data_IF_411497410580
#
_entry.id   IF_411497410580
#
_cell.length_a   1.000
_cell.length_b   1.000
_cell.length_c   1.000
_cell.angle_alpha   90.00
_cell.angle_beta   90.00
_cell.angle_gamma   90.00
#
_symmetry.space_group_name_H-M   'P 1'
#
loop_
_entity.id
_entity.type
_entity.pdbx_description
1 polymer ?
#
# COMPACT_ATOMS: atom_id res chain seq x y z
N UNK A 1 10.51 7.01 12.85
CA UNK A 1 11.57 5.81 12.71
C UNK A 1 10.75 4.65 11.30
N UNK A 2 11.93 4.90 10.26
CA UNK A 2 11.04 3.90 9.32
C UNK A 2 10.94 2.51 9.65
N UNK A 3 9.83 1.67 9.75
CA UNK A 3 9.39 0.73 9.88
C UNK A 3 8.78 0.00 8.33
N UNK A 4 9.82 -1.31 7.76
CA UNK A 4 9.19 -1.99 6.92
C UNK A 4 9.72 -3.47 6.89
N UNK A 5 8.45 -4.01 6.59
CA UNK A 5 8.21 -5.53 7.88
C UNK A 5 7.60 -6.38 6.32
N UNK A 6 8.38 -7.89 5.83
CA UNK A 6 7.80 -8.64 4.80
C UNK A 6 7.39 -9.56 5.89
N UNK A 7 6.12 -10.47 5.31
CA UNK A 7 5.31 -11.51 5.48
C UNK A 7 4.65 -12.26 4.69
N UNK A 8 4.84 -13.45 5.19
CA UNK A 8 3.41 -14.27 4.49
C UNK A 8 2.19 -13.72 4.50
N UNK A 9 1.11 -13.95 3.62
CA UNK A 9 0.18 -13.65 4.21
C UNK A 9 -0.41 -14.48 5.30
N UNK A 10 -0.02 -15.80 5.16
CA UNK A 10 -0.57 -16.61 6.34
C UNK A 10 -0.50 -16.35 7.78
N UNK A 11 0.80 -15.56 7.80
CA UNK A 11 1.47 -14.96 9.09
C UNK A 11 1.34 -13.83 9.60
N UNK A 12 0.57 -13.24 8.37
CA UNK A 12 0.07 -11.28 8.83
C UNK A 12 -0.66 -11.34 9.69
N UNK A 13 -1.47 -12.09 10.41
CA UNK A 13 -2.14 -11.59 11.38
C UNK A 13 -1.18 -11.18 12.64
N UNK A 14 -0.55 -12.44 12.82
CA UNK A 14 0.49 -12.49 14.38
C UNK A 14 2.18 -11.61 14.12
N UNK A 15 2.26 -11.20 12.81
CA UNK A 15 4.08 -11.34 12.12
C UNK A 15 3.59 -9.94 11.65
N UNK A 16 2.81 -9.48 10.77
CA UNK A 16 1.79 -8.62 9.88
C UNK A 16 2.92 -6.97 10.87
N UNK A 17 3.09 -6.39 10.06
CA UNK A 17 3.32 -4.73 10.62
C UNK A 17 1.17 -3.98 10.21
N UNK A 18 0.90 -4.25 11.52
CA UNK A 18 -0.64 -3.85 11.27
C UNK A 18 -0.69 -1.90 11.90
N UNK A 19 -1.83 -1.64 11.08
CA UNK A 19 -1.60 -0.44 12.16
C UNK A 19 -3.01 -0.36 12.94
N UNK A 20 -3.52 -0.92 12.82
CA UNK A 20 -4.89 -1.33 13.98
C UNK A 20 -5.26 -2.81 13.92
N UNK A 21 -6.05 -3.36 14.77
CA UNK A 21 -6.23 -4.63 14.65
C UNK A 21 -7.92 -4.11 14.27
N UNK A 22 -8.21 -3.26 14.25
CA UNK A 22 -9.99 -2.37 14.43
C UNK A 22 -10.25 -2.57 12.80
N UNK A 23 -11.38 -1.60 12.72
CA UNK A 23 -11.66 -0.90 10.98
C UNK A 23 -10.43 -0.10 10.98
N UNK A 24 -9.77 0.10 9.57
CA UNK A 24 -9.36 0.68 8.87
C UNK A 24 -10.19 1.43 7.66
N UNK A 25 -9.51 2.65 7.17
CA UNK A 25 -9.76 3.14 6.11
C UNK A 25 -8.75 2.97 4.84
N UNK A 26 -9.00 2.26 3.89
CA UNK A 26 -7.84 2.02 2.73
C UNK A 26 -8.45 2.34 1.34
N UNK A 27 -7.13 2.87 0.71
CA UNK A 27 -7.43 2.44 -0.73
C UNK A 27 -6.67 1.62 -1.53
N UNK A 28 -7.00 0.70 -1.89
CA UNK A 28 -6.52 -1.12 -2.25
C UNK A 28 -6.78 -0.83 -4.33
N UNK A 29 -5.73 -1.72 -4.94
CA UNK A 29 -5.93 -1.47 -6.36
C UNK A 29 -5.37 -2.64 -6.79
N UNK A 30 -4.83 -2.56 -8.11
CA UNK A 30 -4.24 -3.64 -8.72
C UNK A 30 -2.45 -3.66 -9.10
N UNK A 31 -1.99 -4.37 -9.25
CA UNK A 31 -0.60 -3.72 -9.96
C UNK A 31 -0.41 -5.17 -11.46
N UNK A 32 -0.17 -4.30 -11.94
CA UNK A 32 0.00 -5.06 -13.04
C UNK A 32 1.27 -4.63 -13.71
N UNK A 33 1.87 -5.56 -14.54
CA UNK A 33 3.03 -5.44 -15.44
C UNK A 33 4.35 -6.17 -14.90
N UNK A 34 5.41 -5.77 -14.73
CA UNK A 34 6.47 -6.62 -14.46
C UNK A 34 6.61 -7.24 -12.89
N UNK A 35 5.60 -6.84 -12.18
CA UNK A 35 5.48 -7.28 -10.73
C UNK A 35 4.35 -7.41 -10.50
N UNK A 36 3.17 -8.00 -10.71
CA UNK A 36 1.36 -8.15 -10.71
C UNK A 36 1.43 -8.47 -8.87
N UNK A 37 0.69 -7.65 -8.40
CA UNK A 37 0.10 -7.93 -7.09
C UNK A 37 -1.12 -7.27 -7.00
N UNK A 38 -1.11 -6.60 -5.35
CA UNK A 38 -2.41 -5.96 -4.72
C UNK A 38 -1.39 -4.79 -4.14
N UNK A 39 -1.31 -3.13 -3.85
CA UNK A 39 -0.87 -2.05 -3.62
C UNK A 39 -1.92 -1.48 -2.97
N UNK A 40 -1.42 -1.24 -1.35
CA UNK A 40 -2.83 -0.48 -0.97
C UNK A 40 -2.31 0.56 -0.35
N UNK A 41 -2.80 1.10 0.38
CA UNK A 41 -2.51 2.44 1.61
C UNK A 41 -3.82 2.17 2.69
N UNK A 42 -3.30 2.30 3.73
CA UNK A 42 -4.64 2.38 5.07
C UNK A 42 -4.35 3.21 6.13
N UNK A 43 -5.34 3.87 6.40
CA UNK A 43 -5.08 4.85 8.07
C UNK A 43 -5.85 4.30 8.79
N UNK A 44 -5.89 4.71 9.78
CA UNK A 44 -6.89 4.69 11.20
C UNK A 44 -7.95 5.85 10.80
N UNK A 45 -9.47 5.61 11.24
CA UNK A 45 -10.06 6.59 10.61
C UNK A 45 -10.20 7.89 10.60
N UNK A 46 -9.69 8.46 11.83
CA UNK A 46 -9.42 9.60 12.29
C UNK A 46 -8.28 10.36 11.27
N UNK A 47 -7.64 9.42 10.91
CA UNK A 47 -6.33 10.31 10.09
C UNK A 47 -6.51 10.01 8.42
N UNK A 48 -7.54 9.11 8.10
CA UNK A 48 -8.09 9.15 6.65
C UNK A 48 -8.62 10.24 6.65
N UNK A 49 -9.83 10.88 7.52
CA UNK A 49 -10.22 11.78 7.76
C UNK A 49 -9.54 13.22 7.66
N UNK A 50 -8.24 13.37 8.09
CA UNK A 50 -7.44 14.51 8.05
C UNK A 50 -7.12 14.44 7.19
N UNK A 51 -6.50 13.23 6.56
CA UNK A 51 -6.07 13.40 5.00
C UNK A 51 -6.80 13.71 3.98
N UNK A 52 -8.41 13.45 4.14
CA UNK A 52 -9.21 13.87 3.01
C UNK A 52 -9.47 15.32 3.06
N UNK A 53 -9.44 15.96 4.11
CA UNK A 53 -9.32 17.74 4.69
C UNK A 53 -8.67 18.13 3.79
N UNK A 54 -7.21 17.73 3.74
CA UNK A 54 -6.37 18.29 3.18
C UNK A 54 -6.47 18.49 1.24
N UNK A 55 -7.44 17.43 0.92
CA UNK A 55 -7.56 18.12 -0.50
C UNK A 55 -8.60 19.25 -0.78
N UNK A 56 -9.38 19.78 0.41
CA UNK A 56 -9.98 21.48 0.44
C UNK A 56 -11.28 20.76 -0.63
N UNK A 57 -12.00 19.35 -0.30
CA UNK A 57 -13.24 19.28 -1.04
C UNK A 57 -14.16 18.69 -0.25
N UNK A 58 -15.47 19.64 -0.57
CA UNK A 58 -16.84 19.44 -0.31
C UNK A 58 -17.12 17.59 -0.09
N UNK A 59 -16.28 16.87 -0.56
CA UNK A 59 -16.31 15.76 -0.90
C UNK A 59 -15.31 15.01 -0.42
N UNK A 60 -15.20 14.28 1.10
CA UNK A 60 -14.07 13.84 1.50
C UNK A 60 -14.24 12.52 1.23
N UNK A 61 -14.89 11.29 0.86
CA UNK A 61 -14.70 9.86 0.47
C UNK A 61 -14.02 10.38 -0.64
N UNK A 62 -14.56 10.81 -1.99
CA UNK A 62 -14.01 10.86 -2.92
C UNK A 62 -12.22 11.69 -2.82
N UNK A 63 -11.81 12.33 -2.01
CA UNK A 63 -11.06 12.82 -1.98
C UNK A 63 -9.93 12.27 -1.41
N UNK A 64 -10.38 11.41 -0.54
CA UNK A 64 -9.15 10.23 0.20
C UNK A 64 -9.23 9.10 -0.94
N UNK A 65 -10.42 8.83 -1.81
CA UNK A 65 -9.60 7.67 -3.17
C UNK A 65 -8.91 8.53 -3.87
N UNK A 66 -9.22 9.44 -4.50
CA UNK A 66 -8.38 10.07 -5.39
C UNK A 66 -6.89 10.27 -4.60
N UNK A 67 -6.81 10.96 -3.39
CA UNK A 67 -5.24 10.71 -3.57
C UNK A 67 -4.52 9.42 -3.10
N UNK A 68 -5.59 8.67 -2.12
CA UNK A 68 -4.75 7.30 -2.06
C UNK A 68 -4.61 6.85 -3.75
N UNK A 69 -5.68 6.95 -5.23
CA UNK A 69 -5.05 6.34 -6.06
C UNK A 69 -3.26 7.22 -6.28
N UNK A 70 -3.25 8.20 -6.60
CA UNK A 70 -2.37 9.09 -6.78
C UNK A 70 -1.31 8.54 -6.58
N UNK A 71 -1.17 8.51 -4.97
CA UNK A 71 -0.19 8.38 -4.04
C UNK A 71 0.38 7.13 -4.70
N UNK A 72 -0.25 5.82 -4.98
CA UNK A 72 0.12 4.38 -5.09
C UNK A 72 0.16 4.56 -6.45
N UNK A 73 -0.29 5.23 -7.72
CA UNK A 73 0.38 5.28 -8.88
C UNK A 73 1.78 5.48 -8.73
N UNK A 74 2.49 6.94 -7.91
CA UNK A 74 3.41 7.46 -7.52
C UNK A 74 4.59 6.16 -7.45
N UNK A 75 4.11 5.26 -6.62
CA UNK A 75 4.79 3.79 -5.75
C UNK A 75 4.81 3.35 -6.73
N UNK A 76 3.86 2.90 -7.80
CA UNK A 76 3.80 2.13 -8.99
C UNK A 76 5.05 2.52 -10.14
N UNK A 77 5.11 4.01 -10.38
CA UNK A 77 6.28 4.71 -11.00
C UNK A 77 7.69 4.57 -10.45
N UNK A 78 8.00 4.52 -9.22
CA UNK A 78 8.94 4.22 -8.45
C UNK A 78 9.11 3.18 -8.70
N UNK A 79 7.84 1.77 -8.53
CA UNK A 79 8.47 0.10 -9.12
C UNK A 79 8.89 0.07 -10.18
N UNK A 80 8.20 0.70 -11.20
CA UNK A 80 8.40 0.50 -12.66
C UNK A 80 10.35 1.11 -13.52
N UNK A 81 10.36 2.44 -12.60
CA UNK A 81 11.72 2.71 -12.68
C UNK A 81 12.64 2.32 -12.39
N UNK A 82 12.78 1.28 -11.21
CA UNK A 82 13.72 0.23 -10.11
C UNK A 82 13.55 -0.97 -10.96
N UNK A 83 12.26 -1.72 -11.79
CA UNK A 83 12.66 -2.38 -12.17
C UNK A 83 12.88 -2.43 -13.79
N UNK A 84 12.87 -1.44 -13.82
CA UNK A 84 13.31 -0.69 -15.70
C UNK A 84 12.10 -1.64 -16.47
N UNK A 85 10.79 -1.41 -15.95
CA UNK A 85 9.88 -2.33 -16.66
C UNK A 85 8.69 -1.63 -16.30
N UNK A 86 7.34 -2.48 -16.90
CA UNK A 86 5.93 -1.16 -17.44
C UNK A 86 5.65 -1.45 -16.05
N UNK A 87 5.29 -1.12 -15.42
CA UNK A 87 4.11 -1.13 -14.39
C UNK A 87 2.72 -0.21 -13.83
N UNK A 88 1.58 -0.83 -13.76
CA UNK A 88 0.61 0.02 -13.91
C UNK A 88 -0.05 -0.20 -12.90
N UNK A 89 -0.84 1.08 -11.94
CA UNK A 89 -2.11 0.74 -11.02
C UNK A 89 -3.20 1.04 -11.34
N UNK A 90 -4.26 0.03 -11.48
CA UNK A 90 -5.67 -0.18 -11.45
C UNK A 90 -6.51 -0.23 -10.45
N UNK A 91 -7.73 0.07 -10.76
CA UNK A 91 -8.76 -0.59 -10.35
C UNK A 91 -9.06 -0.12 -8.60
N UNK A 92 -8.56 1.17 -8.19
CA UNK A 92 -8.30 1.68 -6.84
C UNK A 92 -10.00 1.71 -6.35
N UNK A 93 -9.94 1.41 -5.39
CA UNK A 93 -11.32 1.66 -4.75
C UNK A 93 -11.00 1.96 -2.96
N UNK A 94 -11.71 2.30 -2.21
CA UNK A 94 -12.13 2.33 -1.29
C UNK A 94 -12.27 0.79 -0.51
N UNK A 95 -11.85 0.73 0.94
CA UNK A 95 -12.33 -0.16 1.39
C UNK A 95 -11.74 -0.19 3.08
N UNK A 96 -13.18 -0.31 3.73
CA UNK A 96 -13.78 0.34 5.23
C UNK A 96 -13.24 -1.20 5.52
N UNK A 97 -12.65 -1.93 6.47
CA UNK A 97 -12.82 -3.40 6.82
C UNK A 97 -10.97 -3.21 8.20
N UNK A 98 -10.83 -4.76 8.58
CA UNK A 98 -9.79 -4.85 9.03
C UNK A 98 -8.88 -4.93 8.04
N UNK A 99 -7.35 -4.54 8.21
CA UNK A 99 -6.15 -4.91 6.89
C UNK A 99 -6.35 -6.73 6.82
N UNK A 100 -6.24 -7.56 7.46
CA UNK A 100 -6.60 -8.97 7.07
C UNK A 100 -7.53 -9.22 6.21
N UNK A 101 -8.88 -9.09 6.43
CA UNK A 101 -9.99 -8.81 5.65
C UNK A 101 -10.04 -7.87 4.18
N UNK A 102 -9.11 -7.10 4.16
CA UNK A 102 -9.13 -6.53 3.18
C UNK A 102 -8.32 -7.21 2.21
N UNK A 103 -6.82 -8.03 2.38
CA UNK A 103 -6.36 -8.64 2.37
C UNK A 103 -6.55 -10.46 1.67
N UNK A 104 -7.90 -10.64 2.25
CA UNK A 104 -8.02 -11.65 2.11
C UNK A 104 -9.01 -11.50 0.70
N UNK A 105 -9.72 -10.63 0.86
CA UNK A 105 -10.48 -10.05 -0.64
C UNK A 105 -10.00 -10.23 -2.21
N UNK A 106 -8.40 -10.23 -1.80
CA UNK A 106 -7.71 -10.47 -2.85
C UNK A 106 -7.45 -11.39 -3.86
N UNK A 107 -8.45 -12.53 -2.71
CA UNK A 107 -8.01 -14.35 -2.99
C UNK A 107 -6.51 -14.38 -3.37
N UNK A 108 -5.67 -13.87 -2.93
CA UNK A 108 -4.16 -13.82 -2.78
C UNK A 108 -4.02 -15.57 -1.91
N UNK A 109 -3.19 -16.61 -2.85
CA UNK A 109 -2.07 -17.68 -1.68
C UNK A 109 -2.01 -17.17 -0.77
N UNK A 110 -1.94 -17.78 0.17
CA UNK A 110 -1.41 -17.72 1.67
C UNK A 110 -0.03 -17.73 1.69
N UNK A 111 0.87 -18.14 0.54
CA UNK A 111 2.23 -17.71 0.28
C UNK A 111 2.70 -16.58 -0.11
N UNK A 112 1.78 -15.78 -0.29
CA UNK A 112 1.81 -14.13 -0.85
C UNK A 112 2.71 -13.66 -0.01
N UNK A 113 3.90 -13.23 -0.74
CA UNK A 113 4.37 -11.88 0.18
C UNK A 113 3.55 -10.71 0.40
N UNK A 114 3.65 -10.26 1.68
CA UNK A 114 2.81 -8.75 2.25
C UNK A 114 4.38 -7.95 2.93
N UNK A 115 4.63 -7.05 1.62
CA UNK A 115 5.32 -5.97 2.30
C UNK A 115 4.67 -4.57 2.77
N UNK A 116 4.94 -4.38 4.09
CA UNK A 116 4.00 -3.43 4.64
C UNK A 116 5.55 -2.27 4.73
N UNK A 117 5.16 -0.74 4.79
CA UNK A 117 5.33 -0.16 4.60
C UNK A 117 5.25 0.97 6.26
N UNK A 118 5.91 1.53 6.98
CA UNK A 118 5.20 2.60 8.27
C UNK A 118 5.61 3.64 7.59
N UNK A 119 4.50 4.56 7.13
CA UNK A 119 4.65 6.25 7.19
C UNK A 119 4.12 7.00 7.74
N UNK A 120 4.78 8.21 7.77
CA UNK A 120 4.25 9.52 8.49
C UNK A 120 4.05 10.46 7.20
N UNK A 121 3.12 10.87 7.14
CA UNK A 121 2.75 12.12 6.22
C UNK A 121 2.55 13.41 6.52
N UNK A 122 3.27 14.35 5.89
CA UNK A 122 3.58 15.67 6.82
C UNK A 122 2.48 16.55 5.63
N UNK A 123 1.45 17.42 6.36
CA UNK A 123 1.33 18.76 5.16
C UNK A 123 0.75 19.49 6.23
N UNK A 124 1.20 20.57 5.98
CA UNK A 124 1.55 21.98 6.48
C UNK A 124 1.80 21.73 7.98
N UNK A 125 0.64 21.72 9.34
CA UNK A 125 0.59 21.92 10.13
C UNK A 125 -0.03 20.68 10.78
N UNK A 126 -0.21 19.59 9.83
CA UNK A 126 -0.95 18.11 10.30
C UNK A 126 0.12 17.10 9.85
N UNK A 127 -0.12 15.86 11.04
CA UNK A 127 0.40 14.74 9.93
C UNK A 127 -0.46 13.44 10.71
N UNK A 128 0.06 12.48 9.55
CA UNK A 128 -1.03 11.78 9.42
C UNK A 128 -0.07 10.37 9.41
N UNK A 129 -0.90 8.99 10.46
CA UNK A 129 0.12 7.29 9.94
C UNK A 129 -0.70 6.86 9.06
N UNK A 130 0.18 6.36 8.48
CA UNK A 130 -0.17 4.96 7.61
C UNK A 130 0.50 4.04 7.23
N UNK A 131 0.11 3.04 6.91
CA UNK A 131 0.93 1.62 6.60
C UNK A 131 0.52 1.65 4.91
N UNK A 132 1.73 1.35 3.88
CA UNK A 132 1.47 0.88 2.40
C UNK A 132 1.83 -0.76 2.63
N UNK A 133 0.99 -1.52 1.82
CA UNK A 133 1.59 -2.64 1.57
C UNK A 133 1.17 -2.88 0.26
N UNK A 134 1.81 -3.53 -0.21
CA UNK A 134 2.62 -4.38 -1.66
C UNK A 134 2.24 -5.86 -1.40
N UNK A 135 1.27 -6.61 -2.15
CA UNK A 135 1.27 -7.82 -1.92
C UNK A 135 1.54 -8.60 -3.37
N UNK A 136 2.67 -9.50 -3.12
CA UNK A 136 3.39 -10.22 -4.14
C UNK A 136 3.72 -11.45 -4.57
N UNK A 137 3.90 -12.27 -5.26
CA UNK A 137 4.10 -13.58 -5.30
C UNK A 137 5.85 -13.77 -4.69
N UNK A 138 5.72 -14.67 -4.20
CA UNK A 138 7.41 -14.54 -3.96
C UNK A 138 8.62 -14.63 -4.97
N UNK A 139 8.39 -14.95 -5.90
CA UNK A 139 9.01 -15.21 -7.06
C UNK A 139 9.44 -13.63 -7.42
N UNK A 140 8.80 -13.07 -7.52
CA UNK A 140 8.85 -11.34 -7.79
C UNK A 140 10.15 -10.55 -6.78
N UNK A 141 10.05 -11.15 -5.59
CA UNK A 141 10.91 -10.09 -4.72
C UNK A 141 12.20 -10.61 -5.66
N UNK A 142 12.62 -11.62 -6.03
CA UNK A 142 14.06 -11.79 -6.56
C UNK A 142 14.65 -10.89 -7.49
N UNK A 143 13.32 -10.79 -8.11
CA UNK A 143 13.56 -9.84 -9.16
C UNK A 143 13.84 -8.20 -8.64
N UNK A 144 12.98 -7.91 -7.67
CA UNK A 144 13.15 -6.35 -7.02
C UNK A 144 14.48 -6.24 -6.39
N UNK A 145 15.41 -7.34 -5.65
CA UNK A 145 16.08 -7.08 -4.99
C UNK A 145 17.31 -6.95 -5.95
N UNK A 146 17.30 -7.78 -7.22
CA UNK A 146 18.33 -7.90 -8.02
C UNK A 146 18.05 -6.29 -8.88
N UNK A 147 16.90 -6.34 -9.16
CA UNK A 147 17.10 -4.82 -9.59
C UNK A 147 17.95 -3.54 -8.79
N UNK A 148 17.28 -3.39 -7.39
CA UNK A 148 17.93 -2.42 -6.41
C UNK A 148 19.60 -2.74 -6.27
N UNK A 149 19.88 -3.75 -6.21
CA UNK A 149 21.39 -4.34 -6.09
C UNK A 149 22.07 -3.62 -7.20
N UNK A 150 21.50 -3.82 -8.67
CA UNK A 150 22.29 -3.01 -9.75
C UNK A 150 22.15 -1.47 -10.01
N UNK A 151 21.21 -1.11 -9.20
CA UNK A 151 21.14 0.14 -9.03
C UNK A 151 22.32 0.72 -7.97
N UNK A 152 22.50 0.38 -7.00
CA UNK A 152 23.45 0.62 -6.13
C UNK A 152 25.38 0.24 -6.47
N UNK A 153 25.43 -0.42 -7.64
CA UNK A 153 26.60 -0.90 -8.10
C UNK A 153 27.26 -0.54 -9.24
#
# INVERSE_FOLDING_TARGET
MLEVRATSLGDFGEHGLRLSEDLVAGVIGRLDGAMPGSLNVVFEPEDALVWAQMGDSDRPLETFVSMGTEFLEGLTVALAEILQSECSFRDAELCEDSELAMFVKTHAPSDTLVFSLRLRILSRDEAVSAVSHLLIEPKYLAQLFSALSTAVH
#
